data_IF_224810597819
#
_entry.id   IF_224810597819
#
_cell.length_a   1.000
_cell.length_b   1.000
_cell.length_c   1.000
_cell.angle_alpha   90.00
_cell.angle_beta   90.00
_cell.angle_gamma   90.00
#
_symmetry.space_group_name_H-M   'P 1'
#
loop_
_entity.id
_entity.type
_entity.pdbx_description
1 polymer ?
#
# COMPACT_ATOMS: atom_id res chain seq x y z
N UNK A 1 -7.56 -24.12 12.55
CA UNK A 1 -6.38 -23.56 12.26
C UNK A 1 -5.96 -22.76 12.96
N UNK A 2 -4.93 -21.93 13.36
CA UNK A 2 -4.68 -20.47 14.08
C UNK A 2 -4.35 -19.94 12.76
N UNK A 3 -5.25 -19.04 12.43
CA UNK A 3 -3.81 -18.40 11.39
C UNK A 3 -2.84 -17.57 11.25
N UNK A 4 -1.79 -17.54 10.79
CA UNK A 4 -0.59 -16.72 11.06
C UNK A 4 -0.52 -15.42 10.21
N UNK A 5 0.14 -14.74 11.58
CA UNK A 5 0.67 -13.25 11.42
C UNK A 5 1.29 -12.53 12.09
N UNK A 6 2.40 -11.83 11.08
CA UNK A 6 3.64 -11.52 11.78
C UNK A 6 2.97 -10.03 12.63
N UNK A 7 2.04 -9.21 11.67
CA UNK A 7 1.43 -7.97 12.75
C UNK A 7 0.23 -7.92 12.65
N UNK A 8 -0.11 -7.20 13.50
CA UNK A 8 -2.06 -6.99 13.57
C UNK A 8 -2.11 -5.19 12.76
N UNK A 9 -3.10 -5.71 11.42
CA UNK A 9 -3.15 -4.92 9.96
C UNK A 9 -3.91 -4.29 10.63
N UNK A 10 -4.88 -3.25 10.04
CA UNK A 10 -5.74 -2.93 9.71
C UNK A 10 -6.54 -2.81 8.45
N UNK A 11 -6.98 -3.54 8.35
CA UNK A 11 -8.00 -4.18 6.82
C UNK A 11 -7.19 -5.53 6.65
N UNK A 12 -6.94 -5.91 7.57
CA UNK A 12 -5.93 -7.20 7.18
C UNK A 12 -7.39 -8.74 7.25
N UNK A 13 -7.12 -9.33 6.62
CA UNK A 13 -7.66 -10.40 5.95
C UNK A 13 -7.73 -11.84 6.92
N UNK A 14 -7.81 -11.06 8.18
CA UNK A 14 -7.89 -13.02 9.20
C UNK A 14 -8.46 -13.89 8.78
N UNK A 15 -9.77 -13.39 8.56
CA UNK A 15 -11.36 -14.01 8.32
C UNK A 15 -11.20 -14.60 7.27
N UNK A 16 -10.78 -13.70 6.06
CA UNK A 16 -10.83 -14.13 4.48
C UNK A 16 -9.98 -15.14 4.15
N UNK A 17 -8.75 -14.86 4.71
CA UNK A 17 -7.34 -15.41 4.38
C UNK A 17 -7.20 -17.14 4.14
N UNK A 18 -7.87 -18.33 4.69
CA UNK A 18 -7.98 -19.35 4.68
C UNK A 18 -9.13 -19.34 3.22
N UNK A 19 -10.26 -19.04 3.16
CA UNK A 19 -11.29 -18.92 1.95
C UNK A 19 -10.15 -18.37 0.60
N UNK A 20 -9.26 -16.80 0.75
CA UNK A 20 -8.92 -16.76 -0.51
C UNK A 20 -8.00 -17.89 -0.42
N UNK A 21 -7.58 -18.47 0.47
CA UNK A 21 -5.96 -19.26 0.27
C UNK A 21 -6.57 -20.72 -0.83
N UNK A 22 -7.84 -21.17 -0.39
CA UNK A 22 -8.92 -21.98 -0.87
C UNK A 22 -9.00 -21.65 -2.65
N UNK A 23 -9.62 -20.74 -2.86
CA UNK A 23 -9.69 -20.55 -4.08
C UNK A 23 -8.32 -20.55 -5.06
N UNK A 24 -7.06 -20.31 -4.61
CA UNK A 24 -6.17 -19.90 -5.30
C UNK A 24 -5.79 -21.22 -5.99
N UNK A 25 -5.11 -21.07 -7.26
CA UNK A 25 -4.94 -21.94 -8.41
C UNK A 25 -3.64 -22.64 -8.45
N UNK A 26 -3.29 -22.95 -7.58
CA UNK A 26 -1.78 -23.80 -6.90
C UNK A 26 -1.56 -24.42 -8.11
N UNK A 27 -1.95 -25.28 -8.99
CA UNK A 27 -1.54 -26.86 -9.74
C UNK A 27 -1.34 -25.76 -10.78
N UNK A 28 -1.50 -24.64 -11.78
CA UNK A 28 -0.94 -24.25 -12.92
C UNK A 28 -0.31 -23.34 -12.63
N UNK A 29 -0.34 -22.66 -11.40
CA UNK A 29 0.31 -21.57 -10.94
C UNK A 29 1.99 -21.31 -10.14
N UNK A 30 3.34 -21.10 -10.54
CA UNK A 30 4.55 -20.62 -10.47
C UNK A 30 5.20 -19.64 -9.43
N UNK A 31 4.55 -18.83 -9.60
CA UNK A 31 4.79 -17.20 -9.48
C UNK A 31 3.64 -16.75 -8.55
N UNK A 32 3.85 -16.23 -7.20
CA UNK A 32 2.63 -15.78 -6.90
C UNK A 32 3.24 -14.48 -6.11
N UNK A 33 2.41 -13.13 -6.44
CA UNK A 33 2.27 -11.94 -6.23
C UNK A 33 1.10 -11.03 -5.35
N UNK A 34 1.63 -10.46 -4.27
CA UNK A 34 1.14 -9.90 -3.01
C UNK A 34 1.42 -7.92 -3.79
N UNK A 35 0.80 -7.54 -4.49
CA UNK A 35 1.44 -6.10 -4.71
C UNK A 35 0.94 -4.91 -3.42
N UNK A 36 -0.21 -5.77 -2.82
CA UNK A 36 -0.44 -4.61 -1.65
C UNK A 36 -0.89 -5.76 -0.60
N UNK A 37 0.26 -5.84 0.10
CA UNK A 37 0.79 -6.98 0.90
C UNK A 37 0.50 -6.55 2.27
N UNK A 38 0.48 -5.44 2.78
CA UNK A 38 -0.39 -5.01 3.79
C UNK A 38 0.07 -5.91 4.88
N UNK A 39 -0.61 -6.54 6.08
CA UNK A 39 -0.16 -7.25 7.12
C UNK A 39 0.04 -9.24 6.65
N UNK A 40 0.30 -9.26 5.10
CA UNK A 40 0.46 -10.62 4.67
C UNK A 40 0.02 -11.65 5.03
N UNK A 41 -0.98 -11.97 5.08
CA UNK A 41 -2.28 -12.80 5.75
C UNK A 41 -2.65 -13.75 4.36
N UNK A 42 -2.67 -13.66 3.60
CA UNK A 42 -2.77 -14.58 2.53
C UNK A 42 -1.88 -15.39 2.13
N UNK A 43 -0.65 -14.66 1.89
CA UNK A 43 1.18 -15.48 1.57
C UNK A 43 1.46 -16.08 2.59
N UNK A 44 0.80 -16.12 4.24
CA UNK A 44 1.51 -16.77 5.31
C UNK A 44 0.53 -17.99 5.26
N UNK A 45 -0.81 -17.90 5.14
CA UNK A 45 -1.89 -19.00 5.51
C UNK A 45 -2.05 -20.00 3.71
N UNK A 46 -1.33 -19.66 2.86
CA UNK A 46 -1.37 -20.36 1.75
C UNK A 46 -0.14 -21.18 1.29
N UNK A 47 -0.30 -22.63 0.81
CA UNK A 47 0.49 -22.97 0.58
C UNK A 47 1.77 -22.59 -0.30
N UNK A 48 3.17 -23.10 -0.30
CA UNK A 48 4.15 -22.14 -1.40
C UNK A 48 3.91 -22.87 -2.45
N UNK A 49 4.40 -21.17 -3.64
CA UNK A 49 4.83 -21.01 -4.98
C UNK A 49 6.41 -21.64 -5.06
N UNK A 50 6.69 -21.73 -5.89
CA UNK A 50 8.09 -21.84 -6.23
C UNK A 50 8.68 -20.44 -6.10
N UNK A 51 8.62 -19.60 -6.46
CA UNK A 51 8.85 -17.95 -6.40
C UNK A 51 7.42 -17.69 -5.83
N UNK A 52 7.94 -16.46 -4.98
CA UNK A 52 6.62 -15.70 -3.66
C UNK A 52 7.46 -14.31 -3.76
N UNK A 53 6.75 -13.40 -3.80
CA UNK A 53 6.64 -11.94 -4.65
C UNK A 53 5.88 -11.11 -3.23
N UNK A 54 6.08 -10.35 -2.05
CA UNK A 54 5.28 -9.61 -1.82
C UNK A 54 5.90 -7.83 -1.88
N UNK A 55 4.51 -7.10 -1.70
CA UNK A 55 5.36 -6.21 -2.13
C UNK A 55 4.12 -5.30 -1.03
N UNK A 56 4.85 -3.63 -0.78
CA UNK A 56 3.82 -3.04 -0.10
C UNK A 56 4.46 -1.40 -0.36
N UNK A 57 3.91 -0.52 -0.07
CA UNK A 57 4.26 0.88 -0.26
C UNK A 57 4.91 1.53 1.12
N UNK A 58 4.44 0.57 2.01
CA UNK A 58 5.00 1.39 3.91
C UNK A 58 6.47 1.21 4.15
N UNK A 59 7.02 1.76 4.18
CA UNK A 59 8.22 1.67 4.58
C UNK A 59 8.81 0.66 5.34
N UNK A 60 7.84 1.09 6.63
CA UNK A 60 7.99 0.00 8.51
C UNK A 60 7.29 -1.35 7.92
N UNK A 61 6.61 -1.43 7.51
CA UNK A 61 6.19 -2.98 7.01
C UNK A 61 6.57 -3.50 6.36
N UNK A 62 7.48 -3.09 5.15
CA UNK A 62 8.46 -3.48 4.25
C UNK A 62 9.55 -3.85 4.93
N UNK A 63 10.39 -2.99 5.98
CA UNK A 63 11.15 -3.18 6.48
C UNK A 63 11.01 -5.16 7.86
N UNK A 64 9.80 -4.55 8.17
CA UNK A 64 9.38 -6.05 8.98
C UNK A 64 9.12 -7.29 8.35
N UNK A 65 8.65 -6.83 6.73
CA UNK A 65 8.71 -8.37 5.81
C UNK A 65 10.13 -8.70 5.47
N UNK A 66 11.39 -7.79 5.20
CA UNK A 66 12.59 -7.53 4.70
C UNK A 66 13.04 -8.70 5.83
N UNK A 67 13.05 -8.36 7.19
CA UNK A 67 13.82 -8.97 7.85
C UNK A 67 13.17 -10.09 8.40
N UNK A 68 11.94 -10.44 8.29
CA UNK A 68 11.17 -11.97 8.43
C UNK A 68 11.29 -12.57 7.02
N UNK A 69 11.68 -12.49 5.94
CA UNK A 69 12.22 -13.50 4.76
C UNK A 69 13.40 -14.30 4.70
N UNK A 70 14.12 -13.79 5.99
CA UNK A 70 15.25 -14.45 6.36
C UNK A 70 15.41 -15.19 7.37
N UNK A 71 16.12 -16.42 7.75
CA UNK A 71 15.42 -16.97 9.51
C UNK A 71 16.98 -16.66 10.21
N UNK A 72 18.10 -16.10 9.73
CA UNK A 72 18.64 -15.61 10.74
C UNK A 72 18.86 -14.58 10.75
N UNK A 73 17.80 -13.25 9.77
CA UNK A 73 17.82 -11.25 10.72
C UNK A 73 16.52 -11.82 11.29
N UNK A 74 15.22 -13.15 11.26
CA UNK A 74 13.77 -12.94 11.55
C UNK A 74 14.53 -13.61 13.05
N UNK A 75 15.15 -14.67 13.33
CA UNK A 75 15.97 -15.14 14.55
C UNK A 75 16.32 -13.84 15.38
N UNK A 76 17.34 -12.84 14.98
CA UNK A 76 17.64 -11.17 15.68
C UNK A 76 16.66 -10.56 15.87
N UNK A 77 15.73 -10.68 14.94
CA UNK A 77 14.36 -9.78 14.98
C UNK A 77 13.46 -9.68 16.40
N UNK A 78 13.20 -11.45 16.24
CA UNK A 78 12.83 -11.93 17.74
C UNK A 78 13.28 -11.93 19.31
N UNK A 79 14.47 -11.86 18.96
CA UNK A 79 15.62 -11.73 20.09
C UNK A 79 14.99 -10.23 20.33
N UNK A 80 15.59 -9.25 19.55
CA UNK A 80 15.52 -7.87 20.08
C UNK A 80 13.77 -7.61 20.42
N UNK A 81 13.14 -8.32 19.89
CA UNK A 81 11.66 -7.82 20.03
C UNK A 81 11.61 -8.44 21.96
N UNK A 82 11.88 -9.66 22.34
CA UNK A 82 11.96 -10.05 23.31
C UNK A 82 12.85 -9.38 24.57
N UNK A 83 13.70 -7.97 24.13
CA UNK A 83 14.15 -6.91 24.67
C UNK A 83 13.23 -5.92 25.05
N UNK A 84 12.01 -5.45 24.37
CA UNK A 84 11.31 -4.33 24.22
C UNK A 84 10.22 -4.61 25.52
N UNK A 85 9.65 -3.88 26.12
CA UNK A 85 8.58 -3.92 26.94
C UNK A 85 7.33 -3.30 26.57
N UNK A 86 6.30 -3.97 27.37
CA UNK A 86 4.72 -3.54 26.87
C UNK A 86 4.53 -2.30 28.16
N UNK A 87 5.16 -1.19 27.32
CA UNK A 87 4.58 0.32 28.03
C UNK A 87 4.49 1.23 27.05
N UNK A 88 3.59 2.08 27.74
CA UNK A 88 2.94 3.32 26.76
C UNK A 88 5.06 3.96 26.44
N UNK A 89 5.85 3.98 27.33
CA UNK A 89 7.19 4.87 26.59
C UNK A 89 7.72 4.29 25.79
N UNK A 90 7.59 3.01 26.21
CA UNK A 90 8.48 1.67 24.54
C UNK A 90 7.43 2.32 23.15
N UNK A 91 6.41 2.53 23.68
CA UNK A 91 5.28 2.35 22.69
C UNK A 91 5.53 3.78 21.57
N UNK A 92 5.33 4.92 22.54
CA UNK A 92 6.20 6.19 22.61
C UNK A 92 7.87 6.64 21.47
N UNK A 93 8.39 6.26 22.11
CA UNK A 93 9.23 5.65 21.27
C UNK A 93 9.68 4.88 20.01
N UNK A 94 9.29 3.71 19.95
CA UNK A 94 9.11 2.90 18.97
C UNK A 94 8.33 3.98 17.52
N UNK A 95 6.88 4.39 18.36
CA UNK A 95 5.90 4.87 17.36
C UNK A 95 6.88 6.49 16.90
N UNK A 96 7.52 6.95 17.61
CA UNK A 96 8.42 8.22 16.86
C UNK A 96 9.38 8.09 15.52
N UNK A 97 9.91 6.58 15.96
CA UNK A 97 11.00 6.26 15.19
C UNK A 97 10.35 5.59 13.67
N UNK A 98 9.03 5.05 13.75
CA UNK A 98 8.19 4.36 12.86
C UNK A 98 7.81 5.62 12.29
N UNK A 99 7.08 7.15 12.57
CA UNK A 99 6.52 8.08 12.08
C UNK A 99 7.79 8.93 11.61
N UNK A 100 8.46 8.76 11.92
CA UNK A 100 10.17 9.78 10.74
C UNK A 100 10.48 9.03 9.71
N UNK A 101 10.07 7.41 9.70
CA UNK A 101 10.48 7.11 8.16
C UNK A 101 9.17 6.47 7.87
N UNK A 102 7.51 6.30 7.93
CA UNK A 102 6.49 6.69 7.23
C UNK A 102 6.15 8.10 6.71
N UNK A 103 6.56 8.99 7.39
CA UNK A 103 6.43 10.29 7.27
C UNK A 103 7.14 11.04 5.91
N UNK A 104 7.02 10.09 4.52
CA UNK A 104 8.28 10.93 3.92
C UNK A 104 7.37 12.09 3.02
N UNK A 105 7.37 13.60 3.51
CA UNK A 105 6.94 14.28 2.91
C UNK A 105 7.03 14.69 1.50
N UNK A 106 7.83 13.69 0.67
CA UNK A 106 8.45 13.73 -0.27
C UNK A 106 7.13 12.50 -1.27
N UNK A 107 6.75 11.76 -0.64
CA UNK A 107 5.77 10.67 -1.31
C UNK A 107 4.36 11.47 -0.84
N UNK A 108 4.05 12.54 -0.11
CA UNK A 108 2.85 13.49 0.07
C UNK A 108 2.84 14.57 -1.29
N UNK A 109 3.86 14.55 -1.25
CA UNK A 109 4.37 15.60 -2.75
C UNK A 109 4.49 14.91 -3.93
N UNK A 110 4.54 13.97 -4.21
CA UNK A 110 4.80 12.86 -5.44
C UNK A 110 3.49 12.74 -5.37
N UNK A 111 2.26 12.23 -4.65
CA UNK A 111 0.99 12.09 -4.55
C UNK A 111 0.21 13.20 -5.30
N UNK A 112 0.67 14.68 -4.82
CA UNK A 112 0.23 15.60 -5.70
C UNK A 112 0.27 15.95 -6.76
N UNK A 113 1.13 15.77 -6.87
CA UNK A 113 2.00 15.79 -8.56
C UNK A 113 1.67 14.53 -9.32
N UNK A 114 1.04 13.21 -8.78
CA UNK A 114 0.43 12.59 -9.59
C UNK A 114 -0.70 12.68 -9.58
N UNK A 115 -1.55 13.38 -8.70
CA UNK A 115 -3.02 13.93 -8.77
C UNK A 115 -3.15 14.85 -10.20
N UNK A 116 -2.27 16.01 -10.26
CA UNK A 116 -2.33 17.08 -10.97
C UNK A 116 -2.12 16.45 -12.65
N UNK A 117 -1.35 15.13 -12.54
CA UNK A 117 -1.02 14.68 -13.83
C UNK A 117 -1.98 13.67 -14.38
N UNK A 118 -2.70 13.27 -13.32
CA UNK A 118 -4.63 12.43 -13.79
C UNK A 118 -5.58 13.30 -14.30
N UNK A 119 -5.31 15.20 -13.85
CA UNK A 119 -6.66 15.88 -13.54
C UNK A 119 -6.73 16.07 -15.45
N UNK A 120 -8.37 16.50 -15.42
CA UNK A 120 -8.31 16.73 -17.38
C UNK A 120 -7.92 17.92 -17.64
N UNK A 121 -8.37 17.95 -19.31
CA UNK A 121 -7.68 18.85 -19.87
C UNK A 121 -8.15 20.75 -19.17
N UNK A 122 -7.03 21.55 -18.94
CA UNK A 122 -7.36 22.64 -18.67
C UNK A 122 -6.15 23.27 -17.64
N UNK A 123 -5.32 22.07 -17.14
CA UNK A 123 -4.18 22.12 -16.24
C UNK A 123 -2.54 22.16 -16.76
N UNK A 124 -2.70 22.33 -18.15
CA UNK A 124 -1.22 21.98 -18.84
C UNK A 124 -0.44 22.29 -18.67
N UNK A 125 -0.18 23.38 -18.13
CA UNK A 125 1.01 24.42 -17.18
C UNK A 125 1.55 22.83 -16.40
N UNK A 126 0.59 23.02 -15.12
CA UNK A 126 0.53 22.74 -13.87
C UNK A 126 1.45 21.09 -13.84
N UNK A 127 0.51 20.28 -15.61
CA UNK A 127 0.69 19.32 -15.57
C UNK A 127 2.61 18.93 -16.10
N UNK A 128 3.18 20.20 -16.87
CA UNK A 128 4.25 19.63 -17.67
C UNK A 128 5.00 19.77 -16.00
N UNK A 129 4.88 21.04 -15.04
CA UNK A 129 5.63 21.00 -13.71
C UNK A 129 5.98 19.75 -13.19
N UNK A 130 4.70 19.30 -12.75
CA UNK A 130 4.38 18.11 -12.46
C UNK A 130 5.26 16.66 -12.58
N UNK A 131 5.31 16.54 -14.22
CA UNK A 131 5.96 15.75 -15.18
C UNK A 131 7.48 16.38 -14.47
N UNK A 132 7.93 17.26 -15.02
CA UNK A 132 9.15 17.71 -14.53
C UNK A 132 9.77 17.32 -12.86
N UNK A 133 9.19 17.69 -12.32
CA UNK A 133 9.18 17.67 -10.52
C UNK A 133 9.59 15.72 -10.46
N UNK A 134 8.40 15.17 -11.12
CA UNK A 134 8.72 13.48 -10.97
C UNK A 134 9.92 13.34 -11.59
N UNK A 135 10.32 13.59 -12.79
CA UNK A 135 11.69 13.40 -13.91
C UNK A 135 12.69 13.79 -13.05
N UNK A 136 13.04 14.97 -12.08
CA UNK A 136 13.70 14.76 -11.47
C UNK A 136 13.93 14.10 -10.08
N UNK A 137 12.96 13.52 -9.62
CA UNK A 137 13.20 12.09 -8.29
C UNK A 137 13.79 11.21 -9.76
N UNK A 138 13.96 10.79 -10.25
CA UNK A 138 14.44 9.66 -11.33
C UNK A 138 16.31 10.13 -11.41
N UNK A 139 16.59 11.25 -11.72
CA UNK A 139 17.88 11.38 -11.03
C UNK A 139 18.49 10.62 -10.62
N UNK A 140 20.08 10.73 -11.08
CA UNK A 140 21.34 9.59 -9.97
C UNK A 140 21.54 10.80 -9.01
N UNK A 141 21.63 11.88 -9.10
CA UNK A 141 21.92 12.50 -7.77
C UNK A 141 21.02 13.80 -7.72
N UNK A 142 21.03 14.55 -6.50
CA UNK A 142 20.12 15.32 -5.71
C UNK A 142 20.94 16.64 -6.66
N UNK A 143 22.16 17.16 -6.70
CA UNK A 143 22.51 18.07 -7.45
C UNK A 143 22.30 17.87 -8.98
N UNK A 144 22.61 17.04 -9.38
CA UNK A 144 21.80 17.00 -10.76
C UNK A 144 20.72 17.42 -11.34
N UNK A 145 19.43 16.90 -10.17
CA UNK A 145 18.07 17.35 -10.21
C UNK A 145 17.90 18.50 -9.85
N UNK A 146 18.81 19.47 -8.73
CA UNK A 146 18.55 20.27 -8.55
C UNK A 146 19.06 21.58 -9.86
N UNK A 147 20.18 21.13 -10.51
CA UNK A 147 20.58 21.90 -11.69
C UNK A 147 19.52 22.03 -12.61
N UNK A 148 18.97 20.61 -13.10
CA UNK A 148 18.10 21.08 -13.98
C UNK A 148 16.24 21.44 -13.51
N UNK A 149 16.41 21.50 -12.48
CA UNK A 149 15.09 22.15 -12.24
C UNK A 149 15.33 23.82 -12.05
N UNK A 150 16.35 23.90 -11.98
CA UNK A 150 17.31 25.33 -12.09
C UNK A 150 17.12 25.81 -13.70
N UNK A 151 17.62 24.89 -14.28
CA UNK A 151 17.48 25.64 -15.60
C UNK A 151 16.16 25.49 -16.33
N UNK A 152 15.52 24.59 -16.02
CA UNK A 152 13.76 24.65 -16.13
C UNK A 152 13.40 25.94 -15.67
N UNK A 153 12.77 26.27 -14.72
CA UNK A 153 12.48 27.51 -14.18
C UNK A 153 13.17 28.40 -14.29
N UNK A 154 14.37 28.91 -15.50
CA UNK A 154 14.82 29.79 -16.02
C UNK A 154 14.01 29.96 -17.36
N UNK A 155 13.85 29.08 -17.82
CA UNK A 155 13.46 28.43 -19.12
C UNK A 155 11.84 28.68 -19.29
N UNK A 156 10.98 28.99 -17.70
CA UNK A 156 10.00 28.61 -18.36
C UNK A 156 9.39 29.56 -17.14
N UNK A 157 9.68 31.21 -17.28
CA UNK A 157 9.55 31.72 -15.85
C UNK A 157 7.79 31.69 -15.82
N UNK A 158 6.93 32.36 -16.71
CA UNK A 158 5.82 32.86 -16.82
C UNK A 158 5.15 31.25 -15.92
N UNK A 159 5.52 29.64 -16.66
CA UNK A 159 4.64 28.79 -15.81
C UNK A 159 5.14 28.37 -14.78
N UNK A 160 7.02 28.58 -13.87
CA UNK A 160 6.84 28.82 -12.98
C UNK A 160 6.44 29.71 -11.70
N UNK A 161 5.52 30.50 -12.39
CA UNK A 161 4.87 31.56 -11.48
C UNK A 161 3.88 31.15 -11.27
N UNK A 162 3.19 30.35 -12.00
CA UNK A 162 1.64 29.84 -11.63
C UNK A 162 1.61 29.14 -10.74
N UNK A 163 3.02 28.21 -11.25
CA UNK A 163 3.17 26.68 -10.05
C UNK A 163 3.68 26.95 -8.45
N UNK A 164 4.55 28.30 -8.63
CA UNK A 164 4.78 29.16 -7.06
C UNK A 164 3.69 29.30 -6.79
N UNK A 165 2.61 29.92 -7.22
CA UNK A 165 1.77 30.91 -6.53
C UNK A 165 0.91 29.68 -5.83
N UNK A 166 0.47 28.43 -6.25
CA UNK A 166 -0.02 27.76 -5.57
C UNK A 166 0.77 26.49 -4.99
N UNK A 167 1.71 26.43 -5.07
CA UNK A 167 2.58 25.19 -4.96
C UNK A 167 4.23 26.00 -3.94
N UNK A 168 4.72 26.66 -4.07
CA UNK A 168 5.72 27.62 -3.61
C UNK A 168 6.47 26.92 -2.11
N UNK A 169 5.44 26.59 -1.43
CA UNK A 169 5.65 26.07 -0.14
C UNK A 169 5.81 24.82 -0.32
N UNK A 170 5.21 24.16 -1.07
CA UNK A 170 5.67 22.51 -0.90
C UNK A 170 7.09 22.64 -1.47
N UNK A 171 7.52 23.41 -2.67
CA UNK A 171 8.51 23.46 -3.78
C UNK A 171 9.61 23.35 -3.05
N UNK A 172 9.78 25.16 -2.16
CA UNK A 172 10.96 25.29 -1.06
C UNK A 172 10.73 23.94 -0.35
N UNK A 173 9.96 23.11 0.35
CA UNK A 173 10.48 22.21 1.26
C UNK A 173 11.19 21.03 0.29
N UNK A 174 10.32 20.41 -0.87
CA UNK A 174 11.27 19.88 -1.71
C UNK A 174 12.57 19.86 -1.64
N UNK A 175 13.10 21.25 -2.50
CA UNK A 175 13.79 21.48 -2.41
C UNK A 175 14.98 21.40 -1.28
N UNK A 176 14.50 21.65 0.06
CA UNK A 176 15.18 21.47 1.19
C UNK A 176 15.85 20.16 1.22
N UNK A 177 15.02 19.32 0.87
CA UNK A 177 14.98 17.98 1.08
C UNK A 177 15.99 17.70 0.04
N UNK A 178 16.08 18.12 -1.20
CA UNK A 178 17.14 17.39 -2.22
C UNK A 178 18.72 18.13 -1.47
N UNK A 179 18.64 19.09 -1.10
CA UNK A 179 19.60 19.86 -0.81
C UNK A 179 20.47 18.90 0.42
N UNK A 180 19.44 18.94 1.41
CA UNK A 180 19.74 17.97 2.30
C UNK A 180 20.01 16.09 2.33
N UNK A 181 20.12 16.05 1.21
CA UNK A 181 20.42 14.42 0.72
C UNK A 181 19.27 13.31 1.28
N UNK A 182 17.86 14.17 1.54
CA UNK A 182 17.02 13.10 2.36
C UNK A 182 15.91 12.57 1.96
N UNK A 183 16.58 11.80 0.94
CA UNK A 183 15.97 10.62 0.63
C UNK A 183 16.15 9.33 1.01
N UNK A 184 16.65 9.33 2.23
CA UNK A 184 17.76 8.53 3.12
C UNK A 184 16.75 8.49 4.53
N UNK A 185 16.57 7.57 4.65
CA UNK A 185 16.09 6.82 6.59
C UNK A 185 16.64 7.91 7.14
N UNK A 186 16.26 8.37 8.64
CA UNK A 186 16.71 9.40 8.95
C UNK A 186 17.79 8.65 9.64
N UNK A 187 18.94 9.23 10.15
CA UNK A 187 20.09 8.50 10.44
C UNK A 187 19.85 8.59 12.06
N UNK A 188 20.61 7.57 12.73
CA UNK A 188 20.64 7.02 14.25
C UNK A 188 21.55 8.25 14.55
N UNK A 189 22.16 7.78 16.05
CA UNK A 189 22.70 8.57 16.79
C UNK A 189 24.47 9.05 16.86
N UNK A 190 24.81 7.70 15.69
CA UNK A 190 26.20 7.74 14.59
C UNK A 190 25.99 7.56 13.35
N UNK A 191 25.06 8.76 12.96
CA UNK A 191 24.74 9.26 11.86
C UNK A 191 24.41 8.42 10.61
N UNK A 192 24.53 7.06 10.83
CA UNK A 192 24.20 6.21 9.89
C UNK A 192 22.73 5.78 9.68
N UNK A 193 22.10 5.47 8.15
CA UNK A 193 20.87 5.63 7.93
C UNK A 193 20.15 4.30 9.33
N UNK A 194 18.48 4.47 9.44
CA UNK A 194 18.38 3.48 10.65
C UNK A 194 17.93 2.59 9.37
N UNK A 195 18.63 0.97 10.15
CA UNK A 195 18.44 -0.20 9.48
C UNK A 195 17.06 -0.45 9.66
N UNK A 196 16.79 -1.39 8.40
CA UNK A 196 15.44 -2.25 8.26
C UNK A 196 15.66 -2.68 9.80
N UNK A 197 16.23 -3.44 10.16
CA UNK A 197 16.53 -3.98 11.78
C UNK A 197 15.21 -3.06 12.64
N UNK A 198 16.35 -1.70 12.89
CA UNK A 198 15.56 -1.20 13.78
C UNK A 198 14.19 -0.64 13.79
N UNK A 199 14.10 -0.21 12.30
CA UNK A 199 12.63 -0.14 11.86
C UNK A 199 11.37 -1.11 11.70
N UNK A 200 12.19 -2.21 11.41
CA UNK A 200 10.94 -3.28 11.60
C UNK A 200 10.37 -3.49 13.28
N UNK A 201 11.76 -3.53 14.03
CA UNK A 201 11.26 -3.35 15.84
C UNK A 201 10.20 -2.21 15.78
N UNK A 202 10.81 -1.20 15.46
CA UNK A 202 9.94 0.32 15.98
C UNK A 202 8.33 -0.27 15.01
N UNK A 203 8.17 -0.33 13.80
CA UNK A 203 7.23 -1.08 13.47
C UNK A 203 6.44 -1.65 14.10
N UNK A 204 6.69 -3.32 14.39
CA UNK A 204 5.98 -4.18 15.49
C UNK A 204 5.56 -3.56 16.88
N UNK A 205 6.53 -2.81 17.38
CA UNK A 205 5.96 -2.46 18.81
C UNK A 205 4.68 -1.17 18.65
N UNK A 206 4.99 -0.33 17.70
CA UNK A 206 4.12 0.56 17.45
C UNK A 206 2.37 -0.19 17.27
N UNK A 207 2.15 -1.20 16.17
CA UNK A 207 1.32 -1.75 15.59
C UNK A 207 0.60 -3.09 17.06
N UNK A 208 1.74 -3.80 17.32
CA UNK A 208 1.26 -4.87 18.17
C UNK A 208 1.07 -4.05 19.72
N UNK A 209 1.80 -2.62 20.27
CA UNK A 209 1.05 -2.45 21.77
C UNK A 209 -0.26 -1.69 21.37
N UNK A 210 -0.73 -0.99 19.81
CA UNK A 210 -2.10 0.10 19.52
C UNK A 210 -3.06 -0.87 20.01
N UNK A 211 -3.75 0.40 20.52
CA UNK A 211 -5.41 0.15 20.52
C UNK A 211 -5.94 -0.66 19.37
N UNK A 212 -5.83 0.04 17.78
CA UNK A 212 -6.31 -0.82 17.31
C UNK A 212 -5.62 -1.04 15.83
N UNK A 213 -4.49 -1.33 16.14
CA UNK A 213 -3.40 -2.10 14.98
C UNK A 213 -3.24 -0.81 13.96
N UNK A 214 -3.64 0.59 14.48
CA UNK A 214 -3.17 1.32 13.31
C UNK A 214 -2.02 2.20 13.83
N UNK A 215 -1.11 1.77 14.94
CA UNK A 215 0.16 2.27 15.32
C UNK A 215 -0.39 4.02 15.83
N UNK A 216 -1.81 4.87 16.41
CA UNK A 216 -1.81 5.92 16.82
C UNK A 216 -2.05 6.14 18.07
N UNK A 217 -2.83 5.15 19.05
CA UNK A 217 -2.78 4.65 20.18
C UNK A 217 -2.18 4.02 21.15
N UNK A 218 -1.26 4.36 22.11
CA UNK A 218 -1.16 3.04 23.23
C UNK A 218 -2.31 2.13 23.95
N UNK A 219 -2.44 1.23 23.97
CA UNK A 219 -3.40 0.27 24.76
C UNK A 219 -2.83 -0.28 25.73
N UNK A 220 -3.43 0.56 27.03
CA UNK A 220 -2.96 -0.20 28.11
C UNK A 220 -3.11 -1.45 28.56
N UNK A 221 -4.01 -2.44 28.00
CA UNK A 221 -5.37 -3.08 27.96
C UNK A 221 -5.02 -4.64 27.05
N UNK A 222 -4.54 -4.44 26.30
CA UNK A 222 -3.87 -5.09 24.88
C UNK A 222 -3.68 -6.87 25.64
N UNK A 223 -2.75 -6.39 26.33
CA UNK A 223 -1.16 -7.35 27.26
C UNK A 223 -1.49 -7.46 28.90
N UNK A 224 -1.83 -8.47 29.52
CA UNK A 224 -1.81 -8.07 30.77
C UNK A 224 -0.94 -8.07 31.62
N UNK A 225 0.37 -8.77 30.54
CA UNK A 225 1.88 -8.11 31.71
C UNK A 225 2.74 -7.91 30.70
N UNK A 226 3.84 -8.21 30.84
CA UNK A 226 4.97 -8.73 29.85
C UNK A 226 5.30 -9.87 29.00
N UNK A 227 4.80 -10.45 30.15
CA UNK A 227 4.66 -12.38 29.81
C UNK A 227 4.04 -12.56 28.84
N UNK A 228 2.94 -11.84 28.89
CA UNK A 228 1.65 -12.26 28.00
C UNK A 228 1.64 -11.53 26.76
N UNK A 229 2.80 -10.53 26.40
CA UNK A 229 3.13 -10.02 25.51
C UNK A 229 4.08 -10.63 24.72
N UNK A 230 5.61 -10.73 25.34
CA UNK A 230 6.32 -11.83 24.96
C UNK A 230 5.94 -13.04 24.44
N UNK A 231 4.98 -14.01 24.83
CA UNK A 231 4.18 -15.10 24.35
C UNK A 231 3.47 -14.70 23.48
N UNK A 232 3.22 -13.61 22.39
CA UNK A 232 2.84 -13.21 21.45
C UNK A 232 4.01 -13.74 20.17
N UNK A 233 5.40 -13.42 20.68
CA UNK A 233 6.02 -12.89 20.12
C UNK A 233 6.32 -14.59 19.05
N UNK A 234 6.40 -15.69 20.37
CA UNK A 234 6.98 -17.14 20.03
C UNK A 234 5.90 -17.33 18.14
N UNK A 235 5.08 -17.37 18.18
CA UNK A 235 4.34 -17.64 16.84
C UNK A 235 5.04 -16.88 15.52
N UNK A 236 6.09 -15.78 15.80
CA UNK A 236 6.76 -15.14 14.66
C UNK A 236 7.86 -16.10 14.17
N UNK A 237 8.39 -17.25 14.60
CA UNK A 237 9.49 -18.23 14.33
C UNK A 237 8.40 -19.16 13.05
N UNK A 238 7.23 -19.68 13.72
CA UNK A 238 6.51 -20.22 12.55
C UNK A 238 6.32 -19.27 11.03
N UNK A 239 6.08 -17.76 11.41
CA UNK A 239 5.75 -16.84 10.33
C UNK A 239 7.21 -16.81 9.59
N UNK A 240 8.56 -17.00 10.29
CA UNK A 240 9.70 -16.75 9.60
C UNK A 240 9.91 -17.74 8.90
N UNK A 241 9.31 -18.86 9.16
CA UNK A 241 9.87 -20.08 8.17
C UNK A 241 9.00 -20.09 6.93
N UNK A 242 7.87 -19.89 7.63
CA UNK A 242 7.00 -19.64 5.67
C UNK A 242 7.55 -18.22 5.72
N UNK A 243 8.24 -17.31 5.70
CA UNK A 243 8.58 -16.23 5.09
C UNK A 243 9.69 -16.57 4.64
N UNK A 244 10.37 -17.35 4.54
CA UNK A 244 12.29 -17.71 4.17
C UNK A 244 11.99 -18.07 3.00
N UNK A 245 12.50 -17.55 2.11
CA UNK A 245 12.96 -16.93 0.33
C UNK A 245 11.99 -15.76 -0.27
N UNK A 246 10.42 -15.62 0.56
CA UNK A 246 10.11 -14.52 -0.21
C UNK A 246 10.67 -13.11 -0.74
N UNK A 247 10.95 -12.88 -1.77
CA UNK A 247 11.16 -11.73 -2.49
C UNK A 247 10.25 -10.53 -1.55
N UNK A 248 11.02 -8.89 -1.52
CA UNK A 248 10.28 -8.36 -0.74
C UNK A 248 10.48 -6.91 -1.64
N UNK A 249 9.69 -6.68 -2.31
CA UNK A 249 9.46 -5.53 -2.81
C UNK A 249 8.90 -3.95 -2.33
N UNK A 250 9.58 -2.69 -2.49
CA UNK A 250 8.69 -1.84 -1.98
C UNK A 250 8.79 -0.67 -2.68
N UNK A 251 7.50 -0.57 -3.70
CA UNK A 251 7.13 0.13 -4.92
C UNK A 251 5.43 -0.13 -4.83
N UNK A 252 5.28 1.21 -5.17
CA UNK A 252 4.28 1.89 -5.76
C UNK A 252 3.38 0.75 -6.61
N UNK A 253 2.25 -0.29 -6.03
CA UNK A 253 1.42 -1.05 -6.34
C UNK A 253 1.16 -0.74 -7.91
N UNK A 254 0.63 0.23 -8.35
CA UNK A 254 0.27 0.38 -9.52
C UNK A 254 1.63 0.72 -10.55
N UNK A 255 2.91 0.68 -10.24
CA UNK A 255 4.17 0.10 -11.03
C UNK A 255 4.16 -1.08 -11.73
N UNK A 256 3.29 -2.07 -10.77
CA UNK A 256 2.94 -3.61 -11.40
C UNK A 256 2.28 -3.03 -12.70
N UNK A 257 1.00 -2.20 -12.88
CA UNK A 257 -0.11 -2.65 -13.78
C UNK A 257 0.49 -1.22 -14.66
N UNK A 258 1.41 0.04 -14.70
CA UNK A 258 1.52 0.97 -15.66
C UNK A 258 2.65 0.76 -16.72
N UNK A 259 3.38 -0.04 -16.78
CA UNK A 259 5.15 0.02 -17.18
C UNK A 259 4.48 -1.31 -18.17
N UNK A 260 3.95 -0.54 -19.26
CA UNK A 260 3.91 -1.31 -20.52
C UNK A 260 4.60 -1.37 -21.45
N UNK A 261 5.26 -0.50 -21.24
CA UNK A 261 6.56 0.60 -22.53
C UNK A 261 8.26 -0.02 -22.33
N UNK A 262 8.87 -0.57 -21.35
CA UNK A 262 9.85 -0.66 -21.42
C UNK A 262 10.42 -2.73 -21.29
N UNK A 263 9.79 -3.76 -21.04
CA UNK A 263 10.68 -5.28 -20.98
C UNK A 263 10.90 -5.19 -19.50
N UNK A 264 10.40 -4.57 -18.46
CA UNK A 264 10.56 -5.12 -17.11
C UNK A 264 9.80 -6.30 -16.83
N UNK A 265 10.37 -6.96 -15.67
CA UNK A 265 9.81 -8.64 -15.49
C UNK A 265 8.52 -8.57 -14.81
N UNK A 266 7.70 -7.06 -14.81
CA UNK A 266 6.28 -6.54 -14.36
C UNK A 266 5.29 -6.58 -14.71
N UNK A 267 5.50 -6.41 -16.25
CA UNK A 267 4.68 -6.27 -17.61
C UNK A 267 4.39 -7.92 -18.49
N UNK A 268 6.38 -8.84 -18.05
CA UNK A 268 5.61 -10.26 -18.23
C UNK A 268 5.26 -11.04 -17.39
N UNK A 269 4.64 -10.61 -16.04
CA UNK A 269 4.28 -11.14 -14.86
C UNK A 269 2.79 -10.83 -15.42
N UNK A 270 2.07 -9.41 -15.55
CA UNK A 270 0.50 -9.39 -16.47
C UNK A 270 0.50 -10.23 -17.59
N UNK A 271 0.90 -10.45 -18.44
CA UNK A 271 0.67 -11.88 -19.41
C UNK A 271 0.82 -12.92 -19.18
N UNK A 272 1.69 -13.42 -18.11
CA UNK A 272 2.05 -14.99 -18.02
C UNK A 272 1.03 -15.36 -17.39
N UNK A 273 0.30 -16.92 -17.91
CA UNK A 273 -0.94 -17.88 -17.35
C UNK A 273 -0.20 -18.23 -15.80
N UNK A 274 1.31 -18.58 -16.06
CA UNK A 274 1.29 -19.15 -14.92
C UNK A 274 1.66 -18.53 -13.32
N UNK A 275 1.86 -16.86 -13.56
CA UNK A 275 1.54 -16.07 -12.77
C UNK A 275 0.55 -15.85 -11.80
N UNK A 276 0.05 -15.61 -10.38
CA UNK A 276 -1.11 -16.01 -9.77
C UNK A 276 -1.01 -14.15 -8.98
N UNK A 277 -1.78 -13.44 -8.72
CA UNK A 277 -1.57 -12.44 -7.94
C UNK A 277 -2.66 -12.01 -6.88
N UNK A 278 -2.86 -12.19 -5.71
CA UNK A 278 -3.84 -11.56 -4.71
C UNK A 278 -4.02 -9.94 -4.68
N UNK A 279 -4.96 -9.38 -4.94
CA UNK A 279 -4.60 -7.85 -4.86
C UNK A 279 -5.69 -7.80 -3.91
N UNK A 280 -5.37 -6.61 -3.14
CA UNK A 280 -6.05 -6.18 -2.08
C UNK A 280 -5.73 -4.39 -1.52
N UNK A 281 -6.35 -4.09 -2.57
CA UNK A 281 -6.38 -2.60 -2.75
C UNK A 281 -6.99 -1.79 -1.65
N UNK A 282 -6.58 -0.77 -0.71
CA UNK A 282 -7.45 -0.37 -0.12
C UNK A 282 -8.69 0.42 -0.43
N UNK A 283 -10.01 0.26 0.60
CA UNK A 283 -11.23 -0.72 0.33
C UNK A 283 -11.65 1.30 0.61
N UNK A 284 -12.65 1.16 -0.54
CA UNK A 284 -13.89 2.44 -0.51
C UNK A 284 -14.99 1.72 0.02
N UNK A 285 -15.61 2.62 0.53
CA UNK A 285 -17.12 2.54 1.17
C UNK A 285 -18.10 2.72 0.10
N UNK A 286 -18.82 1.36 0.05
CA UNK A 286 -20.32 1.47 -0.68
C UNK A 286 -21.27 2.99 -0.50
N UNK A 287 -20.75 2.90 0.73
CA UNK A 287 -21.80 4.10 0.57
C UNK A 287 -21.59 5.58 0.05
N UNK A 288 -20.01 5.55 0.11
CA UNK A 288 -19.01 6.85 -0.40
C UNK A 288 -18.98 6.74 -2.12
N UNK A 289 -18.77 5.39 -2.35
CA UNK A 289 -19.28 5.78 -3.88
C UNK A 289 -20.78 5.69 -4.26
N UNK A 290 -21.55 5.22 -3.46
CA UNK A 290 -23.64 5.97 -3.72
C UNK A 290 -23.51 7.06 -3.69
N UNK A 291 -22.85 7.82 -2.94
CA UNK A 291 -23.28 9.67 -2.69
C UNK A 291 -22.52 9.92 -4.12
N UNK A 292 -20.82 9.75 -4.58
CA UNK A 292 -20.56 10.13 -5.53
C UNK A 292 -21.15 10.09 -6.70
N UNK A 293 -21.86 8.88 -7.34
CA UNK A 293 -22.63 8.83 -8.16
C UNK A 293 -23.90 9.23 -8.38
N UNK A 294 -24.55 9.31 -7.07
CA UNK A 294 -26.17 9.76 -7.07
C UNK A 294 -25.40 11.81 -7.06
N UNK A 295 -24.63 12.11 -6.68
CA UNK A 295 -24.38 13.67 -6.84
C UNK A 295 -23.68 13.96 -8.02
N UNK A 296 -23.37 13.00 -9.03
CA UNK A 296 -23.12 13.28 -10.54
C UNK A 296 -24.23 12.40 -11.47
N UNK A 297 -25.42 12.46 -10.58
CA UNK A 297 -26.35 12.29 -11.68
C UNK A 297 -26.49 10.41 -12.00
N UNK A 298 -25.16 9.97 -12.52
CA UNK A 298 -24.91 8.57 -12.49
C UNK A 298 -25.81 7.66 -11.80
N UNK A 299 -26.37 6.84 -12.71
CA UNK A 299 -27.51 5.94 -12.26
C UNK A 299 -27.38 4.64 -13.20
N UNK A 300 -26.34 4.65 -13.83
CA UNK A 300 -25.79 3.35 -14.94
C UNK A 300 -24.15 3.70 -14.87
N UNK A 301 -23.53 3.18 -14.21
CA UNK A 301 -22.29 3.10 -14.65
C UNK A 301 -21.04 2.52 -15.96
N UNK A 302 -22.07 1.53 -16.25
CA UNK A 302 -21.86 0.83 -17.96
C UNK A 302 -21.67 1.69 -18.81
N UNK A 303 -22.32 2.83 -19.19
CA UNK A 303 -22.45 3.45 -20.44
C UNK A 303 -21.29 4.83 -20.06
N UNK A 304 -20.69 4.91 -19.05
CA UNK A 304 -19.90 6.10 -18.74
C UNK A 304 -18.09 5.68 -18.91
N UNK A 305 -17.53 5.98 -19.80
CA UNK A 305 -16.40 5.56 -20.42
C UNK A 305 -15.14 5.67 -19.51
N UNK A 306 -15.40 7.11 -18.30
CA UNK A 306 -14.34 7.23 -17.04
C UNK A 306 -15.14 7.27 -16.43
N UNK A 307 -15.43 6.78 -15.22
CA UNK A 307 -16.30 7.48 -13.87
C UNK A 307 -15.48 8.07 -12.86
N UNK A 308 -13.93 8.50 -12.47
CA UNK A 308 -13.21 9.02 -12.24
C UNK A 308 -13.44 10.25 -12.60
N UNK A 309 -13.93 10.46 -14.11
CA UNK A 309 -13.42 11.95 -15.01
C UNK A 309 -14.92 12.59 -14.75
N UNK A 310 -15.75 11.25 -14.82
CA UNK A 310 -17.58 12.19 -14.51
C UNK A 310 -17.72 11.94 -13.21
N UNK A 311 -17.25 11.91 -12.15
CA UNK A 311 -17.31 11.72 -10.68
C UNK A 311 -16.39 13.64 -10.11
N UNK A 312 -16.72 14.30 -10.16
CA UNK A 312 -15.67 15.86 -10.55
C UNK A 312 -15.83 16.08 -8.92
N UNK A 313 -15.56 15.55 -7.50
CA UNK A 313 -15.00 15.85 -6.49
C UNK A 313 -15.67 14.30 -5.67
N UNK A 314 -14.08 13.56 -5.49
CA UNK A 314 -13.63 12.95 -4.55
C UNK A 314 -14.39 13.34 -3.13
N UNK A 315 -15.16 12.35 -2.03
CA UNK A 315 -14.97 12.99 -1.12
C UNK A 315 -13.49 13.16 0.17
N UNK A 316 -13.36 14.38 0.81
CA UNK A 316 -12.06 14.51 1.14
C UNK A 316 -11.53 13.37 2.40
N UNK A 317 -12.44 12.86 2.66
CA UNK A 317 -12.20 11.64 3.57
C UNK A 317 -11.85 10.25 3.06
N UNK A 318 -12.20 9.90 1.75
CA UNK A 318 -11.93 8.77 0.91
C UNK A 318 -10.82 8.41 1.09
N UNK A 319 -10.75 6.63 1.82
CA UNK A 319 -9.60 6.09 2.12
C UNK A 319 -9.11 6.74 3.45
N UNK A 320 -9.05 7.44 4.20
CA UNK A 320 -8.06 7.84 5.11
C UNK A 320 -8.16 7.13 6.13
N UNK A 321 -8.74 5.94 6.00
CA UNK A 321 -8.03 4.64 7.44
C UNK A 321 -7.36 3.96 6.55
N UNK A 322 -6.06 3.73 5.79
CA UNK A 322 -5.12 3.92 5.31
C UNK A 322 -3.60 4.47 5.14
N UNK A 323 -2.83 4.50 5.56
CA UNK A 323 -1.63 4.83 5.58
C UNK A 323 -1.66 5.68 4.17
N UNK A 324 -1.59 4.89 3.40
CA UNK A 324 -1.88 4.85 2.09
C UNK A 324 -2.69 4.85 1.52
N UNK A 325 -3.57 6.44 1.12
CA UNK A 325 -5.09 5.86 0.03
C UNK A 325 -4.96 5.98 -1.74
N UNK A 326 -5.62 4.91 -1.44
CA UNK A 326 -5.99 4.63 -3.12
C UNK A 326 -6.82 5.02 -3.58
N UNK A 327 -6.78 6.14 -4.15
CA UNK A 327 -8.29 7.05 -4.48
C UNK A 327 -8.84 6.55 -5.74
N UNK A 328 -10.39 6.93 -6.01
CA UNK A 328 -11.23 6.27 -7.03
C UNK A 328 -11.06 6.47 -7.80
N UNK A 329 -9.61 7.17 -8.54
CA UNK A 329 -9.45 7.43 -10.44
C UNK A 329 -8.26 6.35 -10.02
N UNK A 330 -7.28 6.14 -8.89
CA UNK A 330 -6.40 5.34 -8.83
C UNK A 330 -7.11 3.73 -9.11
N UNK A 331 -8.00 3.57 -8.39
CA UNK A 331 -8.85 2.36 -8.55
C UNK A 331 -9.43 1.94 -9.74
N UNK A 332 -9.82 2.94 -10.26
CA UNK A 332 -10.32 2.80 -11.96
C UNK A 332 -9.15 2.60 -12.76
N UNK A 333 -7.88 3.32 -12.77
CA UNK A 333 -6.86 3.23 -13.60
C UNK A 333 -6.08 1.55 -13.17
N UNK A 334 -6.12 1.36 -11.95
CA UNK A 334 -5.84 0.13 -11.45
C UNK A 334 -6.53 -1.04 -12.54
N UNK A 335 -7.99 -1.21 -12.16
CA UNK A 335 -8.83 -1.97 -12.91
C UNK A 335 -8.70 -2.00 -14.52
N UNK A 336 -8.78 -0.76 -15.83
CA UNK A 336 -8.36 -0.68 -16.48
C UNK A 336 -6.98 -1.65 -16.95
N UNK A 337 -6.13 -1.62 -16.02
CA UNK A 337 -4.67 -2.05 -16.27
C UNK A 337 -5.69 -4.30 -15.77
N UNK A 338 -5.85 -4.24 -15.12
CA UNK A 338 -5.76 -5.42 -15.10
C UNK A 338 -6.99 -6.48 -15.46
N UNK A 339 -8.03 -5.84 -16.14
CA UNK A 339 -9.01 -6.16 -16.72
C UNK A 339 -8.98 -7.30 -17.60
N UNK A 340 -8.13 -7.30 -18.51
CA UNK A 340 -7.23 -8.24 -20.10
C UNK A 340 -6.82 -8.52 -19.48
N UNK A 341 -5.56 -8.78 -18.26
CA UNK A 341 -4.69 -9.21 -18.13
C UNK A 341 -4.67 -11.05 -18.35
N UNK A 342 -3.57 -11.64 -18.73
CA UNK A 342 -3.21 -12.90 -18.59
C UNK A 342 -2.71 -13.89 -17.61
N UNK A 343 -2.61 -13.11 -16.33
CA UNK A 343 -2.16 -13.77 -15.16
C UNK A 343 -3.23 -14.37 -14.40
N UNK A 344 -3.30 -15.27 -13.76
CA UNK A 344 -4.22 -15.29 -12.55
C UNK A 344 -4.68 -14.34 -11.61
N UNK A 345 -5.61 -14.00 -11.28
CA UNK A 345 -5.86 -12.73 -10.15
C UNK A 345 -6.92 -13.40 -9.49
N UNK A 346 -6.68 -13.09 -8.32
CA UNK A 346 -8.10 -12.97 -7.22
C UNK A 346 -8.12 -11.25 -6.42
N UNK A 347 -8.50 -10.73 -6.91
CA UNK A 347 -8.92 -9.35 -6.38
C UNK A 347 -10.19 -9.13 -5.14
N UNK A 348 -10.24 -9.06 -4.42
CA UNK A 348 -10.81 -8.25 -2.77
C UNK A 348 -11.15 -6.87 -2.71
N UNK A 349 -12.69 -6.47 -2.56
CA UNK A 349 -12.82 -5.30 -2.43
C UNK A 349 -14.46 -5.52 -1.66
N UNK A 350 -14.90 -4.07 -1.45
CA UNK A 350 -16.66 -4.10 -1.07
C UNK A 350 -17.16 -4.01 -2.43
N UNK A 351 -18.17 -4.58 -2.16
CA UNK A 351 -19.37 -4.37 -3.66
C UNK A 351 -19.85 -2.87 -3.89
N UNK A 352 -18.83 -2.73 -5.26
CA UNK A 352 -18.63 -2.01 -6.04
C UNK A 352 -19.18 -1.64 -7.03
N UNK A 353 -19.70 -0.70 -8.11
CA UNK A 353 -20.63 -0.53 -8.92
C UNK A 353 -19.01 -0.32 -10.00
N UNK A 354 -18.14 0.38 -9.69
CA UNK A 354 -16.53 0.17 -10.43
C UNK A 354 -15.92 -0.97 -10.80
N UNK A 355 -16.23 -1.99 -9.72
CA UNK A 355 -15.28 -3.06 -10.19
C UNK A 355 -16.21 -3.83 -11.13
N UNK A 356 -17.53 -3.71 -10.45
CA UNK A 356 -18.49 -4.80 -11.55
C UNK A 356 -18.42 -4.06 -13.31
N UNK A 357 -18.19 -2.94 -12.95
CA UNK A 357 -17.78 -2.47 -14.42
C UNK A 357 -16.89 -2.95 -15.26
N UNK A 358 -15.73 -3.21 -14.64
CA UNK A 358 -14.37 -3.70 -15.22
C UNK A 358 -14.14 -4.98 -15.22
N UNK A 359 -14.86 -6.30 -14.27
CA UNK A 359 -14.37 -7.36 -13.64
C UNK A 359 -15.99 -8.17 -14.08
N UNK A 360 -15.73 -8.19 -15.68
CA UNK A 360 -17.57 -8.72 -16.23
C UNK A 360 -17.01 -10.40 -16.37
N UNK A 361 -17.80 -11.12 -16.83
CA UNK A 361 -17.79 -12.34 -17.34
C UNK A 361 -17.71 -12.27 -18.77
N UNK A 362 -18.02 -11.38 -19.49
CA UNK A 362 -17.47 -11.08 -20.80
C UNK A 362 -16.00 -11.24 -20.91
N UNK A 363 -15.30 -10.57 -19.76
CA UNK A 363 -13.92 -10.63 -19.84
C UNK A 363 -13.40 -11.80 -19.32
N UNK A 364 -13.97 -12.50 -18.92
CA UNK A 364 -13.45 -13.91 -17.97
C UNK A 364 -13.29 -14.03 -16.59
N UNK A 365 -13.91 -12.81 -16.07
CA UNK A 365 -13.88 -12.58 -14.60
C UNK A 365 -15.35 -13.42 -13.92
N UNK A 366 -14.91 -13.82 -12.88
CA UNK A 366 -16.23 -14.41 -11.65
C UNK A 366 -16.08 -14.08 -10.29
N UNK A 367 -17.17 -13.69 -9.86
CA UNK A 367 -17.37 -12.92 -8.74
C UNK A 367 -18.30 -13.91 -7.38
N UNK A 368 -17.52 -13.95 -6.21
CA UNK A 368 -17.99 -14.57 -5.51
C UNK A 368 -18.30 -13.61 -4.03
N UNK A 369 -19.20 -13.60 -2.91
CA UNK A 369 -19.57 -12.55 -2.43
C UNK A 369 -19.56 -13.57 -0.97
N UNK A 370 -19.01 -12.67 -0.18
CA UNK A 370 -18.77 -13.03 1.64
C UNK A 370 -19.80 -11.96 2.72
N UNK A 371 -20.21 -12.37 3.20
CA UNK A 371 -21.13 -11.54 4.18
C UNK A 371 -20.19 -11.57 5.48
N UNK A 372 -19.73 -10.61 6.11
CA UNK A 372 -18.80 -10.47 7.02
C UNK A 372 -18.84 -9.06 7.73
N UNK A 373 -19.14 -9.36 9.32
CA UNK A 373 -19.15 -8.87 10.59
C UNK A 373 -18.12 -8.04 11.11
N UNK A 374 -18.14 -6.43 10.51
CA UNK A 374 -17.14 -6.07 11.46
C UNK A 374 -17.13 -5.49 13.41
N UNK A 375 -17.00 -5.77 14.10
CA UNK A 375 -16.93 -5.76 15.38
C UNK A 375 -16.32 -4.75 16.24
N UNK A 376 -16.40 -3.81 15.99
CA UNK A 376 -15.66 -2.61 16.68
C UNK A 376 -16.52 -1.95 17.63
N UNK A 377 -16.36 -1.97 18.85
CA UNK A 377 -16.83 -1.41 19.64
C UNK A 377 -18.65 -1.89 20.18
N UNK A 378 -18.89 -2.83 20.19
CA UNK A 378 -20.04 -2.87 21.33
C UNK A 378 -21.87 -2.79 20.87
N UNK A 379 -22.15 -2.14 19.57
CA UNK A 379 -23.77 -1.65 19.25
C UNK A 379 -23.52 -1.51 18.11
N UNK A 380 -24.10 -2.47 17.58
CA UNK A 380 -24.28 -2.48 16.11
C UNK A 380 -23.81 -3.74 14.95
N UNK A 381 -24.28 -4.61 14.64
CA UNK A 381 -23.19 -5.62 13.32
C UNK A 381 -23.58 -4.58 12.40
N UNK A 382 -22.46 -4.07 11.70
CA UNK A 382 -22.42 -3.57 10.66
C UNK A 382 -22.48 -4.51 9.07
N UNK A 383 -23.05 -5.22 9.49
CA UNK A 383 -22.96 -6.61 8.05
C UNK A 383 -22.65 -5.87 6.98
N UNK A 384 -21.42 -6.26 6.25
CA UNK A 384 -20.43 -5.56 4.96
C UNK A 384 -21.00 -6.99 4.21
N UNK A 385 -20.56 -6.47 2.59
CA UNK A 385 -20.12 -7.88 1.86
C UNK A 385 -18.70 -7.67 1.32
N UNK A 386 -18.03 -8.45 1.62
CA UNK A 386 -17.08 -8.66 0.49
C UNK A 386 -17.22 -9.50 -0.40
N UNK A 387 -16.67 -9.02 -1.74
CA UNK A 387 -16.20 -9.67 -2.59
C UNK A 387 -15.12 -10.22 -3.25
N UNK A 388 -15.14 -11.13 -3.87
CA UNK A 388 -13.85 -11.78 -4.62
C UNK A 388 -14.16 -11.81 -5.90
N UNK A 389 -13.83 -10.96 -7.17
CA UNK A 389 -13.22 -11.10 -8.16
C UNK A 389 -12.07 -11.93 -8.55
N UNK A 390 -12.41 -13.02 -9.49
CA UNK A 390 -11.15 -14.12 -10.17
C UNK A 390 -11.57 -14.28 -11.62
N UNK A 391 -10.33 -14.35 -12.37
CA UNK A 391 -10.19 -14.45 -13.68
C UNK A 391 -9.89 -16.00 -14.23
N UNK A 392 -9.94 -17.35 -13.62
CA UNK A 392 -9.76 -18.11 -13.84
C UNK A 392 -10.97 -19.17 -13.74
#
# INVERSE_FOLDING_TARGET
>A
MKVRSIVPYYGGKARMAPLIAEMLDYDNTDIYVEPFGGGCRVLLNKPRHKVECYNDYGEGICAVMRVMSNLDTASKFIERLGETEYSQEEFNRAKKLYDACERDPEEVSRRKLLGILRQPKGHGVKRATAQLLLSAQEIPSNDAALAELSTWQKNNPALWEEFSAEYGNWYSLFQRKLQQGCLERPRDLYGAPVSDMELAVATYVTFIQSRDAMGETWSAYRYKNNDAYHNHMIGLYECAERMEGVQVYQIDAMNYFRWGGSGGQMTEWLNNPRVLMYLDPSYIRPEDEMKMLESAGIKDVSGVSNLSEALAKEPKNLGKLYATSFSYADQEEFLRRICDARCKMVVSNYDLALYDKYLTPERGWSRKEYHTTTGVGGKKENKRVEVLWYNY
#
